data_IF_263560239264
#
_entry.id   IF_263560239264
#
_cell.length_a   1.000
_cell.length_b   1.000
_cell.length_c   1.000
_cell.angle_alpha   90.00
_cell.angle_beta   90.00
_cell.angle_gamma   90.00
#
_symmetry.space_group_name_H-M   'P 1'
#
loop_
_entity.id
_entity.type
_entity.pdbx_description
1 polymer ?
#
# COMPACT_ATOMS: atom_id res chain seq x y z
N UNK A 1 0.07 10.37 3.64
CA UNK A 1 0.40 8.41 3.51
C UNK A 1 -0.43 8.59 2.58
N UNK A 2 0.60 7.16 1.37
CA UNK A 2 -0.11 7.06 -0.11
C UNK A 2 -0.78 5.25 0.29
N UNK A 3 -1.02 5.20 2.07
CA UNK A 3 -2.13 3.72 2.37
C UNK A 3 -2.76 4.16 3.29
N UNK A 4 -4.08 4.00 3.00
CA UNK A 4 -4.94 4.17 4.30
C UNK A 4 -4.76 3.02 5.38
N UNK A 5 -4.22 1.98 4.81
CA UNK A 5 -3.94 1.16 5.82
C UNK A 5 -3.45 1.38 7.39
N UNK A 6 -2.20 2.57 7.08
CA UNK A 6 -1.77 3.41 8.56
C UNK A 6 -2.71 4.01 9.31
N UNK A 7 -3.65 3.99 9.22
CA UNK A 7 -5.11 4.49 9.37
C UNK A 7 -6.06 3.69 10.19
N UNK A 8 -5.02 2.92 11.08
CA UNK A 8 -6.02 1.82 11.79
C UNK A 8 -6.47 0.49 11.29
N UNK A 9 -5.94 -0.31 9.92
CA UNK A 9 -5.95 -1.54 9.69
C UNK A 9 -4.72 -2.62 10.04
N UNK A 10 -4.97 -3.75 10.74
CA UNK A 10 -4.37 -4.35 10.84
C UNK A 10 -4.75 -6.03 11.11
N UNK A 11 -4.25 -6.88 10.22
CA UNK A 11 -4.62 -8.44 9.66
C UNK A 11 -4.08 -8.69 11.08
N UNK A 12 -5.26 -9.93 11.73
CA UNK A 12 -4.64 -11.22 12.41
C UNK A 12 -5.00 -12.17 12.33
N UNK A 13 -4.12 -13.29 12.19
CA UNK A 13 -4.26 -14.45 11.56
C UNK A 13 -5.10 -15.72 12.86
N UNK A 14 -5.11 -17.06 12.26
CA UNK A 14 -5.81 -17.60 13.11
C UNK A 14 -4.98 -17.88 14.29
N UNK A 15 -3.77 -18.25 13.93
CA UNK A 15 -2.90 -18.26 15.20
C UNK A 15 -2.50 -17.14 15.88
N UNK A 16 -2.79 -16.03 16.29
CA UNK A 16 -2.96 -14.39 16.49
C UNK A 16 -2.25 -13.56 16.20
N UNK A 17 -0.93 -14.02 15.39
CA UNK A 17 -0.11 -13.05 14.45
C UNK A 17 -0.45 -11.98 14.41
N UNK A 18 -0.11 -10.69 13.79
CA UNK A 18 -0.30 -9.64 13.58
C UNK A 18 0.68 -9.05 12.61
N UNK A 19 -0.01 -8.64 11.53
CA UNK A 19 0.15 -8.80 9.58
C UNK A 19 -0.22 -7.13 10.09
N UNK A 20 0.85 -6.16 9.23
CA UNK A 20 0.37 -4.61 8.81
C UNK A 20 -0.93 -4.10 7.74
N UNK A 21 -1.19 -5.00 7.11
CA UNK A 21 -3.03 -5.40 6.33
C UNK A 21 -2.66 -6.98 5.85
N UNK A 22 -4.07 -7.49 5.42
CA UNK A 22 -4.54 -8.53 4.75
C UNK A 22 -3.29 -9.33 3.66
N UNK A 23 -3.40 -8.00 2.82
CA UNK A 23 -2.44 -8.09 1.55
C UNK A 23 -0.96 -8.51 1.78
N UNK A 24 -0.52 -8.50 2.53
CA UNK A 24 0.83 -9.10 3.28
C UNK A 24 0.90 -10.27 3.91
N UNK A 25 -0.42 -11.01 4.64
CA UNK A 25 -0.14 -12.06 5.16
C UNK A 25 0.03 -13.14 4.48
N UNK A 26 0.14 -13.40 3.25
CA UNK A 26 1.09 -14.75 2.80
C UNK A 26 2.71 -14.07 2.37
N UNK A 27 2.87 -13.14 2.51
CA UNK A 27 4.50 -12.67 2.15
C UNK A 27 5.14 -12.99 3.78
N UNK A 28 4.39 -12.32 4.72
CA UNK A 28 4.36 -12.52 6.19
C UNK A 28 4.97 -13.87 6.23
N UNK A 29 3.42 -14.90 6.31
CA UNK A 29 3.73 -15.89 6.57
C UNK A 29 4.92 -16.73 5.90
N UNK A 30 5.16 -16.81 4.47
CA UNK A 30 6.13 -17.11 3.93
C UNK A 30 7.71 -16.70 4.24
N UNK A 31 8.02 -15.96 5.12
CA UNK A 31 9.38 -15.18 5.10
C UNK A 31 9.41 -15.43 6.93
N UNK A 32 8.11 -15.78 7.53
CA UNK A 32 8.25 -16.02 8.88
C UNK A 32 8.34 -14.78 9.72
N UNK A 33 7.73 -13.58 9.31
CA UNK A 33 7.55 -12.35 9.79
C UNK A 33 6.25 -11.64 10.46
N UNK A 34 6.31 -11.43 11.61
CA UNK A 34 5.16 -10.47 12.04
C UNK A 34 5.56 -9.31 12.71
N UNK A 35 4.49 -8.52 13.13
CA UNK A 35 4.65 -7.55 14.39
C UNK A 35 4.75 -7.70 15.48
N UNK A 36 4.14 -9.20 15.56
CA UNK A 36 3.89 -9.60 17.30
C UNK A 36 2.52 -10.30 16.83
N UNK A 37 2.44 -10.86 18.67
CA UNK A 37 0.80 -11.95 18.14
C UNK A 37 -0.08 -11.54 19.63
N UNK A 38 -1.33 -11.22 19.26
CA UNK A 38 -2.22 -10.71 20.10
C UNK A 38 -2.22 -11.79 21.34
N UNK A 39 -2.40 -13.07 21.10
CA UNK A 39 -2.30 -14.21 22.45
C UNK A 39 -0.79 -13.91 23.62
N UNK A 40 -0.41 -13.23 22.85
CA UNK A 40 0.97 -12.66 23.93
C UNK A 40 1.41 -11.79 24.72
N UNK A 41 1.11 -9.98 23.82
CA UNK A 41 1.15 -9.44 23.99
C UNK A 41 0.18 -8.48 23.85
N UNK A 42 -1.14 -8.85 23.40
CA UNK A 42 -2.10 -7.77 23.57
C UNK A 42 -2.12 -6.73 22.09
N UNK A 43 -3.46 -6.33 21.46
CA UNK A 43 -3.21 -5.84 20.76
C UNK A 43 -3.62 -4.51 20.48
N UNK A 44 -3.35 -3.83 21.82
CA UNK A 44 -3.19 -2.19 21.92
C UNK A 44 -1.42 -1.91 22.23
N UNK A 45 -1.34 -3.32 22.97
CA UNK A 45 0.41 -3.06 23.19
C UNK A 45 1.26 -3.35 21.52
N UNK A 46 1.04 -4.07 20.86
CA UNK A 46 1.47 -3.94 19.54
C UNK A 46 0.96 -2.89 19.02
N UNK A 47 -0.01 -1.92 19.05
CA UNK A 47 -0.40 -0.86 18.04
C UNK A 47 0.46 -0.16 18.72
N UNK A 48 0.44 0.43 20.20
CA UNK A 48 1.47 1.21 20.66
C UNK A 48 2.72 1.15 20.41
N UNK A 49 3.25 -0.07 19.67
CA UNK A 49 4.69 0.05 19.09
C UNK A 49 5.09 1.05 17.82
N UNK A 50 4.47 1.12 17.03
CA UNK A 50 4.38 2.04 15.87
C UNK A 50 4.69 1.27 14.40
N UNK A 51 5.53 -0.11 14.96
CA UNK A 51 5.92 -0.76 14.18
C UNK A 51 4.95 -1.29 13.39
N UNK A 52 3.99 -1.53 12.82
CA UNK A 52 2.75 -1.67 11.62
C UNK A 52 2.88 -0.58 10.78
N UNK A 53 3.46 0.83 11.38
CA UNK A 53 2.95 1.73 10.93
C UNK A 53 4.98 1.96 9.78
N UNK A 54 5.54 1.74 10.36
CA UNK A 54 7.16 1.34 10.24
C UNK A 54 7.44 0.55 8.73
N UNK A 55 6.37 -0.71 8.60
CA UNK A 55 6.52 -1.84 7.31
C UNK A 55 6.02 -1.36 6.23
N UNK A 56 5.00 -0.58 6.47
CA UNK A 56 4.04 -0.66 4.79
C UNK A 56 3.94 1.17 4.82
N UNK A 57 3.86 2.15 5.70
CA UNK A 57 3.65 3.45 5.37
C UNK A 57 4.93 4.45 5.08
N UNK A 58 4.39 4.79 3.77
CA UNK A 58 5.17 5.69 2.78
C UNK A 58 4.38 6.93 2.72
N UNK A 59 5.23 8.38 2.57
CA UNK A 59 4.32 9.38 2.01
C UNK A 59 4.84 9.39 0.61
N UNK A 60 4.30 10.45 -0.51
CA UNK A 60 4.64 10.80 -1.56
C UNK A 60 5.92 11.25 -1.72
N UNK A 61 6.37 11.92 -0.75
CA UNK A 61 7.67 12.85 -0.74
C UNK A 61 8.95 11.42 -0.84
N UNK A 62 8.41 10.53 0.48
CA UNK A 62 9.39 9.33 0.48
C UNK A 62 9.66 8.33 -0.95
N UNK A 63 8.24 7.92 -1.21
CA UNK A 63 8.30 7.43 -2.54
C UNK A 63 8.57 7.76 -3.32
N UNK A 64 9.17 9.43 -4.18
CA UNK A 64 9.48 10.28 -5.18
C UNK A 64 10.90 9.68 -4.83
N UNK A 65 11.59 10.42 -3.47
CA UNK A 65 12.76 10.55 -3.35
C UNK A 65 13.75 9.00 -3.36
N UNK A 66 12.84 7.87 -3.17
CA UNK A 66 13.45 6.50 -2.84
C UNK A 66 13.67 5.84 -4.15
N UNK A 67 12.07 6.55 -5.00
CA UNK A 67 11.76 5.62 -6.15
C UNK A 67 12.20 7.04 -7.86
N UNK A 68 13.40 6.71 -8.54
CA UNK A 68 13.29 7.80 -9.44
C UNK A 68 12.59 7.17 -10.77
N UNK A 69 11.40 6.17 -10.77
CA UNK A 69 10.42 5.58 -11.79
C UNK A 69 9.19 6.50 -11.11
N UNK A 70 8.97 6.88 -10.25
CA UNK A 70 7.96 6.98 -9.86
C UNK A 70 8.17 8.51 -9.52
N UNK A 71 9.16 8.92 -9.02
CA UNK A 71 9.80 10.60 -9.16
C UNK A 71 9.43 10.86 -10.60
N UNK A 72 9.62 10.58 -11.60
CA UNK A 72 9.90 11.61 -12.78
C UNK A 72 7.91 10.79 -13.49
N UNK A 73 7.46 9.80 -13.27
CA UNK A 73 6.07 9.17 -13.59
C UNK A 73 5.07 10.86 -13.83
N UNK A 74 4.69 10.70 -15.23
CA UNK A 74 3.75 11.34 -15.48
C UNK A 74 1.96 11.24 -14.87
N UNK A 75 2.10 9.64 -14.66
CA UNK A 75 0.52 9.16 -13.75
C UNK A 75 0.39 9.02 -12.10
N UNK A 76 2.21 9.46 -11.79
CA UNK A 76 2.27 9.12 -9.75
C UNK A 76 1.08 9.66 -9.15
N UNK A 77 0.81 10.78 -9.78
CA UNK A 77 -0.54 11.96 -9.17
C UNK A 77 -1.56 10.70 -9.21
N UNK A 78 -2.00 9.83 -9.63
CA UNK A 78 -3.07 9.20 -9.87
C UNK A 78 -2.54 8.10 -9.44
N UNK A 79 -1.75 7.46 -9.48
CA UNK A 79 -0.92 6.12 -9.07
C UNK A 79 -1.03 6.05 -7.95
N UNK A 80 -0.14 7.10 -7.00
CA UNK A 80 0.27 7.89 -6.24
C UNK A 80 1.29 6.36 -5.62
N UNK A 81 2.01 5.89 -6.09
CA UNK A 81 3.36 4.38 -6.29
C UNK A 81 2.24 3.20 -5.77
N UNK A 82 1.33 3.29 -6.20
CA UNK A 82 0.55 1.87 -6.05
C UNK A 82 0.94 1.14 -4.70
N UNK A 83 0.21 0.13 -5.01
CA UNK A 83 0.11 -0.50 -3.21
C UNK A 83 1.23 -0.91 -2.62
N UNK A 84 1.88 -0.92 -1.30
CA UNK A 84 2.92 -0.55 -0.40
C UNK A 84 3.10 -2.36 -0.57
N UNK A 85 2.46 -2.85 -0.24
CA UNK A 85 2.23 -4.59 0.16
C UNK A 85 2.74 -5.15 -1.04
N UNK A 86 2.23 -4.72 -2.65
CA UNK A 86 2.43 -5.58 -3.62
C UNK A 86 3.94 -5.01 -3.98
N UNK A 87 4.13 -3.65 -3.79
CA UNK A 87 5.93 -3.29 -4.13
C UNK A 87 6.49 -4.48 -2.68
N UNK A 88 6.42 -4.11 -2.02
CA UNK A 88 7.25 -5.33 -0.71
C UNK A 88 7.32 -6.98 -1.23
N UNK A 89 5.55 -7.45 -1.66
CA UNK A 89 6.04 -8.53 -1.80
C UNK A 89 7.07 -9.26 -3.37
N UNK A 90 6.63 -8.39 -4.56
CA UNK A 90 7.25 -8.61 -5.47
C UNK A 90 8.74 -7.66 -5.55
N UNK A 91 8.91 -6.81 -4.68
CA UNK A 91 10.49 -6.18 -5.07
C UNK A 91 11.46 -6.04 -3.83
N UNK A 92 10.87 -6.93 -2.51
CA UNK A 92 11.55 -6.77 -1.66
C UNK A 92 11.98 -5.29 -0.67
N UNK A 93 11.34 -4.27 -1.34
CA UNK A 93 11.17 -2.99 -0.73
C UNK A 93 9.74 -2.26 -1.19
N UNK A 94 9.30 -2.09 -0.05
CA UNK A 94 7.92 -1.14 0.54
C UNK A 94 8.03 0.22 -0.56
N UNK A 95 9.26 0.95 -0.82
CA UNK A 95 9.51 2.29 -1.67
C UNK A 95 9.73 1.76 -3.30
N UNK A 96 9.79 0.41 -3.55
CA UNK A 96 10.11 -0.31 -4.92
C UNK A 96 8.91 -0.04 -5.72
N UNK A 97 8.16 -0.38 -7.15
CA UNK A 97 7.02 -0.25 -7.89
C UNK A 97 6.49 -1.32 -7.61
N UNK A 98 4.99 -0.85 -7.75
CA UNK A 98 4.00 -1.67 -7.67
C UNK A 98 3.88 -2.54 -9.44
N UNK A 99 4.01 -3.46 -9.43
CA UNK A 99 3.80 -3.73 -11.10
C UNK A 99 2.84 -3.90 -11.48
N UNK A 100 1.23 -3.95 -10.85
CA UNK A 100 0.34 -4.19 -11.27
C UNK A 100 -0.14 -2.57 -11.75
N UNK A 101 0.15 -1.62 -10.90
CA UNK A 101 -0.11 -0.80 -11.10
C UNK A 101 0.60 0.21 -12.57
N UNK A 102 1.66 0.11 -12.49
CA UNK A 102 2.48 0.09 -13.23
C UNK A 102 2.00 -0.22 -14.73
N UNK A 103 2.09 -1.58 -15.01
CA UNK A 103 1.51 -2.35 -15.98
C UNK A 103 0.22 -1.34 -16.40
N UNK A 104 -1.16 -1.27 -15.69
CA UNK A 104 -2.15 -0.89 -15.48
C UNK A 104 -1.80 0.71 -16.62
N UNK A 105 -1.06 1.68 -15.84
CA UNK A 105 -0.92 3.02 -16.59
C UNK A 105 0.08 2.73 -17.91
N UNK A 106 1.05 2.07 -17.98
CA UNK A 106 1.68 1.98 -19.11
C UNK A 106 1.21 1.23 -20.20
N UNK A 107 0.19 0.41 -20.69
CA UNK A 107 -0.08 -0.06 -21.08
C UNK A 107 -1.73 0.42 -21.76
N UNK A 108 -1.89 1.58 -21.44
CA UNK A 108 -2.97 2.74 -21.82
C UNK A 108 -4.74 2.06 -20.67
N UNK A 109 -4.62 1.46 -20.04
CA UNK A 109 -5.90 1.23 -19.34
C UNK A 109 -6.31 2.21 -19.00
N UNK A 110 -5.66 3.03 -17.90
CA UNK A 110 -6.02 4.49 -17.80
C UNK A 110 -6.69 5.01 -18.50
N UNK A 111 -6.11 5.01 -19.63
CA UNK A 111 -6.59 6.42 -20.67
C UNK A 111 -7.99 5.03 -21.69
N UNK A 112 -8.18 4.50 -21.67
CA UNK A 112 -9.19 3.55 -22.17
C UNK A 112 -10.69 3.51 -20.77
N UNK A 113 -10.03 3.56 -19.44
CA UNK A 113 -11.19 3.55 -19.08
C UNK A 113 -11.83 4.79 -18.93
N UNK A 114 -10.90 5.83 -18.71
CA UNK A 114 -11.38 7.37 -19.10
C UNK A 114 -12.54 7.43 -19.90
N UNK A 115 -11.95 6.97 -21.47
CA UNK A 115 -12.61 6.96 -22.44
C UNK A 115 -13.59 5.94 -22.28
N UNK A 116 -14.09 5.14 -21.76
CA UNK A 116 -15.09 4.37 -21.07
C UNK A 116 -15.99 5.46 -20.45
N UNK A 117 -15.64 5.70 -19.31
CA UNK A 117 -16.45 6.78 -18.13
C UNK A 117 -17.28 8.23 -18.57
N UNK A 118 -16.99 8.56 -19.96
CA UNK A 118 -17.67 9.25 -20.22
C UNK A 118 -16.70 10.78 -19.70
N UNK A 119 -16.91 12.04 -19.38
CA UNK A 119 -16.76 13.25 -18.82
C UNK A 119 -16.96 13.13 -17.60
N UNK A 120 -15.75 12.02 -16.57
CA UNK A 120 -15.89 12.24 -15.10
C UNK A 120 -15.54 13.04 -14.28
N UNK A 121 -15.39 13.86 -14.83
CA UNK A 121 -15.39 16.08 -14.46
C UNK A 121 -16.55 16.07 -13.70
N UNK A 122 -17.42 15.66 -13.96
CA UNK A 122 -18.98 15.99 -13.66
C UNK A 122 -19.53 14.86 -12.79
N UNK A 123 -18.65 13.88 -12.37
CA UNK A 123 -19.21 12.96 -11.17
C UNK A 123 -18.83 13.98 -10.02
N UNK A 124 -19.04 13.73 -8.80
CA UNK A 124 -19.36 14.76 -7.81
C UNK A 124 -18.03 14.21 -6.96
N UNK A 125 -16.85 15.13 -6.85
CA UNK A 125 -15.76 14.77 -5.84
C UNK A 125 -16.19 13.47 -4.95
N UNK A 126 -15.65 12.48 -4.43
CA UNK A 126 -15.45 11.55 -3.70
C UNK A 126 -14.77 12.93 -2.67
N UNK A 127 -15.57 13.58 -1.49
CA UNK A 127 -15.38 14.10 -0.44
C UNK A 127 -14.23 13.29 0.66
N UNK A 128 -13.11 13.07 0.63
CA UNK A 128 -12.44 12.26 1.56
C UNK A 128 -12.46 12.80 2.62
N UNK A 129 -13.18 13.36 3.59
CA UNK A 129 -13.09 13.79 4.93
C UNK A 129 -12.71 13.24 5.71
#
# INVERSE_FOLDING_TARGET
PVCRGNRGMVSVDADGNVVPCHQLSGYYANHGLYIGNVKKEGLQSLLQTGKYIDEVCATLGQLKASNEKCASCKYFRYCAGGCRAISLAFTHDKFGVDPSKCEFFKNGYYEKLVGTMGDWRNLAPISFD
#
